data_IF_926170273717
#
_entry.id   IF_926170273717
#
_cell.length_a   1.000
_cell.length_b   1.000
_cell.length_c   1.000
_cell.angle_alpha   90.00
_cell.angle_beta   90.00
_cell.angle_gamma   90.00
#
_symmetry.space_group_name_H-M   'P 1'
#
loop_
_entity.id
_entity.type
_entity.pdbx_description
1 polymer ?
#
# COMPACT_ATOMS: atom_id res chain seq x y z
N UNK A 1 15.40 6.66 19.71
CA UNK A 1 16.43 5.14 19.96
C UNK A 1 15.75 4.88 19.25
N UNK A 2 14.06 3.89 18.96
CA UNK A 2 13.46 2.92 18.27
C UNK A 2 13.85 3.50 16.82
N UNK A 3 12.95 4.18 16.70
CA UNK A 3 13.12 5.02 14.99
C UNK A 3 14.14 4.99 14.26
N UNK A 4 15.03 5.79 14.94
CA UNK A 4 16.91 5.26 14.02
C UNK A 4 17.47 3.95 13.86
N UNK A 5 16.78 3.03 14.91
CA UNK A 5 17.13 1.34 14.68
C UNK A 5 16.05 0.78 13.58
N UNK A 6 15.14 1.52 13.45
CA UNK A 6 13.98 1.14 12.34
C UNK A 6 14.34 1.22 10.82
N UNK A 7 15.13 2.76 11.58
CA UNK A 7 15.40 3.33 10.20
C UNK A 7 16.75 2.39 9.41
N UNK A 8 17.73 2.20 10.39
CA UNK A 8 19.24 1.58 9.58
C UNK A 8 19.01 0.15 10.01
N UNK A 9 17.80 -0.67 10.60
CA UNK A 9 17.73 -2.36 10.08
C UNK A 9 16.80 -2.41 8.43
N UNK A 10 16.25 -1.58 8.24
CA UNK A 10 15.21 -0.87 7.20
C UNK A 10 16.12 -0.97 5.82
N UNK A 11 17.20 -0.08 6.07
CA UNK A 11 18.19 0.19 5.32
C UNK A 11 19.50 -0.44 4.79
N UNK A 12 19.64 -1.25 5.67
CA UNK A 12 20.47 -2.21 5.73
C UNK A 12 19.84 -3.37 5.21
N UNK A 13 18.73 -3.71 5.58
CA UNK A 13 17.93 -4.85 4.95
C UNK A 13 17.79 -4.36 3.56
N UNK A 14 17.36 -3.55 2.95
CA UNK A 14 17.06 -2.99 1.65
C UNK A 14 18.14 -3.08 0.41
N UNK A 15 19.10 -2.64 1.62
CA UNK A 15 20.90 -2.53 0.43
C UNK A 15 21.09 -4.32 0.25
N UNK A 16 21.60 -4.88 1.47
CA UNK A 16 21.73 -6.22 1.18
C UNK A 16 20.66 -6.82 0.11
N UNK A 17 19.35 -6.63 0.05
CA UNK A 17 18.76 -7.02 -0.87
C UNK A 17 18.75 -6.30 -2.07
N UNK A 18 18.50 -5.49 -2.50
CA UNK A 18 18.91 -4.48 -3.84
C UNK A 18 20.35 -4.68 -4.22
N UNK A 19 21.23 -5.40 -3.99
CA UNK A 19 22.59 -5.95 -3.85
C UNK A 19 23.12 -7.29 -4.38
N UNK A 20 22.08 -8.04 -4.16
CA UNK A 20 21.97 -9.12 -4.48
C UNK A 20 20.28 -9.33 -5.67
N UNK A 21 19.92 -8.26 -6.21
CA UNK A 21 19.17 -8.60 -6.88
C UNK A 21 19.42 -9.32 -8.27
N UNK A 22 18.61 -10.49 -8.98
CA UNK A 22 19.26 -11.24 -9.95
C UNK A 22 19.44 -10.63 -11.06
N UNK A 23 18.93 -10.04 -11.49
CA UNK A 23 18.95 -9.14 -12.84
C UNK A 23 19.64 -7.64 -13.08
N UNK A 24 19.68 -6.24 -11.82
CA UNK A 24 20.39 -5.80 -12.17
C UNK A 24 20.71 -4.76 -10.73
N UNK A 25 21.93 -5.90 -9.87
CA UNK A 25 21.74 -5.18 -8.56
C UNK A 25 22.01 -3.27 -8.77
N UNK A 26 22.54 -2.64 -9.87
CA UNK A 26 22.95 -1.49 -9.94
C UNK A 26 21.72 -1.04 -9.78
N UNK A 27 20.85 -1.40 -10.89
CA UNK A 27 19.28 -0.43 -11.11
C UNK A 27 18.63 -0.81 -9.85
N UNK A 28 18.57 -1.86 -9.09
CA UNK A 28 17.64 -1.66 -7.78
C UNK A 28 18.58 -0.68 -6.74
N UNK A 29 19.64 -1.31 -6.56
CA UNK A 29 20.28 -0.01 -5.64
C UNK A 29 20.03 1.56 -6.03
N UNK A 30 20.03 1.97 -7.18
CA UNK A 30 19.62 3.20 -7.68
C UNK A 30 18.11 3.51 -7.04
N UNK A 31 17.73 2.58 -7.47
CA UNK A 31 16.06 2.71 -6.87
C UNK A 31 15.70 2.83 -5.61
N UNK A 32 16.29 2.18 -4.87
CA UNK A 32 16.16 1.94 -3.40
C UNK A 32 16.55 3.31 -2.64
N UNK A 33 17.90 3.74 -3.59
CA UNK A 33 18.68 4.77 -2.77
C UNK A 33 17.84 5.87 -2.63
N UNK A 34 17.41 6.19 -4.28
CA UNK A 34 16.52 7.42 -4.60
C UNK A 34 15.19 7.04 -3.80
N UNK A 35 14.69 6.00 -3.74
CA UNK A 35 13.19 6.09 -2.74
C UNK A 35 13.59 6.39 -1.42
N UNK A 36 14.75 5.55 -0.47
CA UNK A 36 15.06 6.59 0.62
C UNK A 36 14.94 8.06 0.71
N UNK A 37 15.80 8.49 -0.50
CA UNK A 37 15.94 9.96 -0.13
C UNK A 37 14.77 10.23 -0.68
N UNK A 38 13.76 9.69 -1.56
CA UNK A 38 12.07 10.44 -1.84
C UNK A 38 11.42 10.96 -0.43
N UNK A 39 11.20 9.53 0.54
CA UNK A 39 10.57 8.98 1.57
C UNK A 39 11.36 10.19 2.55
N UNK A 40 12.36 10.28 2.66
CA UNK A 40 12.99 11.06 3.96
C UNK A 40 12.39 12.73 3.62
N UNK A 41 12.51 12.87 2.43
CA UNK A 41 12.75 14.35 1.74
C UNK A 41 11.25 14.67 1.61
N UNK A 42 10.25 14.30 1.53
CA UNK A 42 8.79 14.33 1.22
C UNK A 42 7.99 13.49 2.04
N UNK A 43 7.29 14.13 3.06
CA UNK A 43 6.88 12.67 3.54
C UNK A 43 5.07 12.65 3.38
N UNK A 44 4.71 11.13 3.70
CA UNK A 44 3.85 10.71 2.97
C UNK A 44 3.98 10.41 1.79
N UNK A 45 4.90 10.86 0.39
CA UNK A 45 5.09 10.52 -0.62
C UNK A 45 4.35 8.97 -0.97
N UNK A 46 4.82 8.36 0.18
CA UNK A 46 4.64 6.83 0.27
C UNK A 46 3.32 6.38 0.40
N UNK A 47 2.22 6.68 0.51
CA UNK A 47 0.81 6.70 0.06
C UNK A 47 0.61 7.03 -0.77
N UNK A 48 0.81 7.24 -1.72
CA UNK A 48 0.95 7.45 -3.01
C UNK A 48 1.77 6.31 -3.48
N UNK A 49 2.95 6.20 -3.40
CA UNK A 49 3.75 5.44 -4.06
C UNK A 49 3.42 4.06 -3.76
N UNK A 50 3.54 3.82 -2.37
CA UNK A 50 2.97 2.01 -1.95
C UNK A 50 1.43 1.65 -3.13
N UNK A 51 0.44 2.40 -2.65
CA UNK A 51 -0.68 1.80 -3.17
C UNK A 51 -0.54 1.30 -5.05
N UNK A 52 0.19 2.66 -5.52
CA UNK A 52 0.38 2.79 -6.89
C UNK A 52 1.28 1.30 -7.20
N UNK A 53 2.60 1.58 -6.69
CA UNK A 53 3.65 0.50 -6.85
C UNK A 53 3.43 -1.13 -6.92
N UNK A 54 2.07 -1.19 -5.93
CA UNK A 54 1.87 -2.68 -5.30
C UNK A 54 1.13 -3.96 -6.70
N UNK A 55 0.70 -3.19 -7.34
CA UNK A 55 0.73 -3.92 -8.33
C UNK A 55 1.47 -4.78 -9.45
N UNK A 56 2.44 -3.97 -9.84
CA UNK A 56 3.39 -4.24 -11.01
C UNK A 56 5.10 -4.55 -10.10
N UNK A 57 5.35 -4.15 -9.16
CA UNK A 57 6.92 -3.76 -8.01
C UNK A 57 6.48 -5.50 -7.93
N UNK A 58 5.86 -6.27 -8.53
CA UNK A 58 6.85 -7.73 -8.84
C UNK A 58 7.21 -8.59 -9.86
N UNK A 59 8.54 -8.54 -10.14
CA UNK A 59 8.80 -8.71 -10.88
C UNK A 59 9.51 -10.50 -10.92
N UNK A 60 9.29 -11.35 -9.94
CA UNK A 60 9.39 -12.60 -9.87
C UNK A 60 9.31 -13.50 -11.40
N UNK A 61 8.44 -13.12 -12.33
CA UNK A 61 8.80 -13.80 -13.87
C UNK A 61 10.00 -13.80 -14.40
N UNK A 62 10.52 -12.59 -13.99
CA UNK A 62 12.00 -12.45 -14.78
C UNK A 62 12.78 -12.75 -13.78
N UNK A 63 13.09 -12.21 -12.37
CA UNK A 63 13.86 -12.21 -11.23
C UNK A 63 13.79 -13.78 -10.72
N UNK A 64 12.84 -14.80 -10.57
CA UNK A 64 12.84 -15.99 -9.81
C UNK A 64 13.01 -15.40 -8.66
N UNK A 65 12.81 -14.47 -8.23
CA UNK A 65 12.42 -13.66 -6.78
C UNK A 65 10.85 -14.03 -6.68
N UNK A 66 10.63 -15.14 -5.13
CA UNK A 66 9.40 -15.80 -5.06
C UNK A 66 9.56 -14.98 -3.47
N UNK A 67 10.18 -15.10 -2.43
CA UNK A 67 10.26 -14.51 -1.16
C UNK A 67 10.28 -13.28 -1.22
N UNK A 68 11.20 -12.72 -1.92
CA UNK A 68 11.70 -11.37 -1.33
C UNK A 68 11.51 -10.75 -3.27
N UNK A 69 10.92 -9.54 -3.35
CA UNK A 69 10.62 -8.93 -4.68
C UNK A 69 10.87 -7.67 -4.71
N UNK A 70 10.91 -6.57 -5.89
CA UNK A 70 10.72 -5.33 -5.79
C UNK A 70 9.64 -4.34 -4.62
N UNK A 71 8.86 -4.93 -4.67
CA UNK A 71 7.75 -4.26 -3.94
C UNK A 71 7.93 -3.98 -2.38
N UNK A 72 9.38 -5.11 -2.00
CA UNK A 72 9.78 -5.23 -0.52
C UNK A 72 11.20 -4.01 -0.37
N UNK A 73 11.81 -3.82 -1.94
CA UNK A 73 12.65 -2.76 -1.95
C UNK A 73 11.78 -1.53 -1.74
N UNK A 74 10.43 -1.36 -2.22
CA UNK A 74 10.35 -0.12 -1.98
C UNK A 74 9.48 0.39 -0.36
N UNK A 75 8.90 -0.93 0.24
CA UNK A 75 8.85 -0.75 1.55
C UNK A 75 9.50 -0.49 2.33
N UNK A 76 10.73 -1.02 2.26
CA UNK A 76 12.43 -1.06 3.08
C UNK A 76 12.98 0.40 2.72
N UNK A 77 12.78 0.94 1.24
CA UNK A 77 12.92 2.04 1.40
C UNK A 77 12.03 3.80 2.13
N UNK A 78 11.07 3.41 2.05
CA UNK A 78 9.77 3.65 3.12
C UNK A 78 10.14 4.01 4.70
N UNK A 79 10.30 2.64 4.31
CA UNK A 79 11.02 2.63 6.40
C UNK A 79 12.02 3.24 6.75
N UNK A 80 13.20 2.94 5.98
CA UNK A 80 14.23 3.47 6.15
C UNK A 80 14.63 5.12 6.04
N UNK A 81 13.95 5.95 5.12
CA UNK A 81 13.49 7.00 4.89
C UNK A 81 12.35 7.88 5.98
N UNK A 82 10.89 7.45 5.74
CA UNK A 82 10.43 7.80 6.91
C UNK A 82 10.41 7.87 8.46
N UNK A 83 11.39 6.73 8.53
CA UNK A 83 11.69 6.61 10.51
C UNK A 83 13.02 7.58 10.57
N UNK A 84 14.04 7.65 9.48
CA UNK A 84 14.99 8.40 9.44
C UNK A 84 15.02 9.90 9.26
N UNK A 85 13.84 10.19 9.08
CA UNK A 85 13.46 12.13 9.04
C UNK A 85 11.90 11.88 10.45
N UNK A 86 11.76 10.67 10.72
CA UNK A 86 11.18 10.66 12.33
C UNK A 86 12.19 11.20 13.28
N UNK A 87 13.37 10.11 13.28
CA UNK A 87 14.25 10.23 14.40
C UNK A 87 15.04 12.08 14.58
N UNK A 88 15.50 12.33 12.71
CA UNK A 88 15.58 13.35 12.80
C UNK A 88 15.29 14.68 13.70
N UNK A 89 13.85 14.35 13.14
CA UNK A 89 12.62 15.41 13.38
C UNK A 89 12.40 15.14 14.90
N UNK A 90 12.77 13.97 15.83
CA UNK A 90 12.18 14.05 17.19
C UNK A 90 13.93 14.77 18.22
N UNK A 91 15.03 14.60 17.38
CA UNK A 91 16.39 14.96 17.92
C UNK A 91 16.48 16.62 17.71
N UNK A 92 16.29 16.95 16.75
CA UNK A 92 16.25 18.34 16.30
C UNK A 92 14.88 19.20 17.55
N UNK A 93 13.99 18.62 17.95
CA UNK A 93 12.71 19.19 18.99
C UNK A 93 13.08 18.73 20.17
N UNK A 94 13.60 17.70 21.05
CA UNK A 94 14.41 17.62 21.91
C UNK A 94 15.54 18.82 22.04
N UNK A 95 16.27 19.32 21.14
CA UNK A 95 17.10 20.33 21.49
C UNK A 95 16.63 21.43 21.75
N UNK A 96 15.68 21.68 20.65
CA UNK A 96 15.14 23.28 21.01
C UNK A 96 13.61 22.73 22.75
N UNK A 97 13.70 22.30 23.19
CA UNK A 97 13.23 22.27 24.38
C UNK A 97 13.89 22.18 25.35
N UNK A 98 15.14 22.01 25.84
CA UNK A 98 16.34 21.73 26.39
C UNK A 98 16.44 23.66 26.03
N UNK A 99 16.52 24.42 25.62
CA UNK A 99 16.37 25.86 25.48
C UNK A 99 14.74 26.68 25.61
N UNK A 100 13.75 25.86 25.98
CA UNK A 100 12.42 26.44 26.37
C UNK A 100 11.46 25.27 26.84
N UNK A 101 11.66 25.27 28.14
CA UNK A 101 10.80 23.90 28.78
C UNK A 101 8.85 24.63 28.37
N UNK A 102 8.76 23.30 27.65
CA UNK A 102 7.24 22.74 27.09
C UNK A 102 7.16 21.21 27.19
N UNK A 103 6.44 20.42 28.58
CA UNK A 103 6.66 19.67 28.60
C UNK A 103 5.35 19.16 28.03
N UNK A 104 5.56 18.60 26.29
CA UNK A 104 4.68 17.76 25.97
C UNK A 104 4.02 16.73 26.75
N UNK A 105 2.26 17.57 26.89
CA UNK A 105 0.92 17.03 27.57
C UNK A 105 1.23 15.48 26.51
N UNK A 106 1.71 14.20 27.49
CA UNK A 106 0.88 13.32 27.16
C UNK A 106 -0.35 12.76 27.10
N UNK A 107 -0.88 13.19 26.17
CA UNK A 107 -2.36 12.37 26.16
C UNK A 107 -2.52 11.06 26.49
N UNK A 108 -3.33 10.51 27.37
CA UNK A 108 -3.53 8.86 27.85
C UNK A 108 -4.04 8.29 26.51
N UNK A 109 -3.72 7.01 26.51
CA UNK A 109 -4.09 6.44 25.23
C UNK A 109 -5.76 6.58 25.28
N UNK A 110 -6.78 6.31 24.21
CA UNK A 110 -8.06 6.55 24.35
C UNK A 110 -8.39 5.14 24.33
N UNK A 111 -9.24 4.81 24.52
CA UNK A 111 -10.41 3.34 24.68
C UNK A 111 -9.74 2.36 22.97
N UNK A 112 -10.34 3.28 22.56
CA UNK A 112 -9.72 2.66 21.35
C UNK A 112 -8.57 2.57 20.37
N UNK A 113 -7.33 2.92 21.12
CA UNK A 113 -6.08 2.85 20.87
C UNK A 113 -5.26 1.63 21.60
N UNK A 114 -6.14 1.52 23.43
CA UNK A 114 -5.92 0.61 23.44
C UNK A 114 -6.62 -0.88 22.54
N UNK A 115 -7.71 -0.85 22.55
CA UNK A 115 -8.16 -1.87 21.82
C UNK A 115 -7.98 -2.36 20.36
N UNK A 116 -7.50 -1.32 19.77
CA UNK A 116 -6.57 -1.38 18.46
C UNK A 116 -5.27 -2.33 18.69
N UNK A 117 -4.32 -1.78 20.30
CA UNK A 117 -3.34 -2.30 20.08
C UNK A 117 -3.43 -3.42 21.02
N UNK A 118 -4.30 -4.04 21.53
CA UNK A 118 -4.78 -5.33 21.81
C UNK A 118 -4.68 -6.18 20.79
N UNK A 119 -5.56 -5.66 19.93
CA UNK A 119 -5.45 -6.87 18.40
C UNK A 119 -4.40 -6.88 17.48
N UNK A 120 -3.47 -5.52 17.28
CA UNK A 120 -2.47 -5.66 16.44
C UNK A 120 -1.45 -6.47 17.38
N UNK A 121 -1.59 -6.54 18.85
CA UNK A 121 -0.89 -7.54 19.41
C UNK A 121 -0.68 -9.27 19.37
N UNK A 122 -2.62 -9.12 19.60
CA UNK A 122 -2.80 -10.44 18.73
C UNK A 122 -2.81 -11.21 17.87
N UNK A 123 -2.99 -10.63 16.86
CA UNK A 123 -2.50 -11.19 15.18
C UNK A 123 -0.86 -10.85 15.16
N UNK A 124 -0.17 -10.42 15.82
CA UNK A 124 1.33 -10.59 15.29
C UNK A 124 1.42 -11.83 16.22
N UNK A 125 0.88 -11.54 17.53
CA UNK A 125 1.20 -13.13 18.44
C UNK A 125 0.97 -14.19 17.08
N UNK A 126 -0.09 -14.64 16.56
CA UNK A 126 -0.91 -15.58 15.86
C UNK A 126 0.04 -15.46 14.54
N UNK A 127 0.33 -14.45 13.96
CA UNK A 127 1.56 -14.18 13.03
C UNK A 127 3.00 -15.02 13.53
N UNK A 128 3.53 -14.79 14.37
CA UNK A 128 4.72 -15.35 14.82
C UNK A 128 4.52 -16.87 14.82
N UNK A 129 3.39 -17.05 15.41
CA UNK A 129 3.11 -19.19 16.11
C UNK A 129 2.86 -19.44 14.42
N UNK A 130 2.13 -18.57 13.72
CA UNK A 130 2.21 -19.09 12.17
C UNK A 130 3.22 -19.41 11.50
N UNK A 131 4.36 -18.28 11.37
CA UNK A 131 5.49 -18.40 10.66
C UNK A 131 6.48 -19.84 11.68
N UNK A 132 6.60 -19.68 12.46
CA UNK A 132 7.10 -20.78 13.91
C UNK A 132 6.77 -22.12 13.30
N UNK A 133 5.63 -22.50 13.33
CA UNK A 133 4.98 -23.44 12.57
C UNK A 133 5.32 -24.11 11.38
N UNK A 134 4.66 -23.16 10.24
CA UNK A 134 5.03 -23.27 9.15
C UNK A 134 6.84 -23.33 8.81
N UNK A 135 7.92 -22.94 9.45
CA UNK A 135 9.16 -23.25 9.12
C UNK A 135 9.46 -24.65 9.58
N UNK A 136 8.58 -25.03 10.61
CA UNK A 136 8.76 -26.22 11.31
C UNK A 136 8.06 -27.17 10.84
N UNK A 137 7.48 -27.32 10.05
CA UNK A 137 6.55 -28.23 9.35
C UNK A 137 7.45 -28.29 7.70
N UNK A 138 8.13 -27.39 7.42
CA UNK A 138 8.59 -27.32 6.31
C UNK A 138 10.00 -27.63 6.40
N UNK A 139 10.35 -28.01 7.37
CA UNK A 139 11.80 -28.86 7.92
C UNK A 139 12.57 -27.85 8.33
N UNK A 140 12.35 -26.81 9.06
CA UNK A 140 13.20 -26.38 9.36
C UNK A 140 13.79 -24.70 8.55
N UNK A 141 14.30 -23.72 9.60
CA UNK A 141 15.16 -22.80 8.73
C UNK A 141 16.06 -22.80 7.98
N UNK A 142 16.55 -22.86 6.65
CA UNK A 142 17.10 -23.37 5.56
C UNK A 142 16.63 -21.78 4.78
N UNK A 143 18.51 -20.78 5.02
CA UNK A 143 17.93 -19.56 4.31
C UNK A 143 18.51 -19.96 2.38
N UNK A 144 17.81 -19.08 1.81
CA UNK A 144 18.07 -19.71 0.09
C UNK A 144 17.39 -18.39 -0.64
N UNK A 145 18.24 -17.89 -1.39
CA UNK A 145 17.72 -16.35 -2.37
C UNK A 145 16.53 -16.62 -3.15
N UNK A 146 16.69 -18.28 -3.57
CA UNK A 146 15.69 -18.93 -4.99
C UNK A 146 15.00 -20.11 -4.13
N UNK A 147 13.68 -19.85 -3.47
CA UNK A 147 13.04 -20.35 -2.91
C UNK A 147 11.46 -20.86 -3.27
N UNK A 148 10.86 -21.63 -3.60
CA UNK A 148 9.33 -22.40 -4.07
C UNK A 148 8.50 -22.21 -2.95
N UNK A 149 7.36 -22.47 -3.29
CA UNK A 149 6.40 -22.39 -2.33
C UNK A 149 5.94 -23.94 -1.75
N UNK A 150 7.32 -24.44 -1.43
CA UNK A 150 6.91 -25.81 -0.37
C UNK A 150 8.40 -25.69 0.73
N UNK A 151 8.87 -24.73 0.08
CA UNK A 151 10.61 -24.22 0.72
C UNK A 151 10.07 -23.46 2.18
N UNK A 152 11.06 -23.90 3.26
CA UNK A 152 10.63 -22.94 4.34
C UNK A 152 10.18 -21.87 4.74
N UNK A 153 10.85 -21.01 3.90
CA UNK A 153 10.89 -19.21 3.46
C UNK A 153 9.48 -19.08 2.69
N UNK A 154 8.44 -19.78 2.21
CA UNK A 154 7.39 -19.27 2.18
C UNK A 154 6.43 -19.45 2.96
N UNK A 155 6.93 -19.18 4.44
CA UNK A 155 6.21 -19.19 5.53
C UNK A 155 6.21 -17.66 6.10
N UNK A 156 7.99 -17.20 5.44
CA UNK A 156 8.51 -15.67 6.04
C UNK A 156 7.68 -15.18 4.54
N UNK A 157 7.54 -15.48 3.31
CA UNK A 157 6.89 -14.52 2.11
C UNK A 157 5.19 -14.43 2.67
N UNK A 158 4.46 -15.24 3.51
CA UNK A 158 3.08 -14.62 4.07
C UNK A 158 3.52 -13.92 5.12
N UNK A 159 4.42 -14.14 5.97
CA UNK A 159 4.01 -13.70 7.42
C UNK A 159 4.71 -11.90 7.08
N UNK A 160 5.67 -11.87 6.08
CA UNK A 160 6.32 -10.73 5.81
C UNK A 160 4.97 -9.32 5.59
N UNK A 161 4.36 -9.37 5.11
CA UNK A 161 2.92 -8.73 4.48
C UNK A 161 1.92 -7.94 6.28
N UNK A 162 2.17 -8.99 7.01
CA UNK A 162 1.58 -8.66 8.49
C UNK A 162 3.29 -7.79 9.17
N UNK A 163 4.47 -8.13 9.18
CA UNK A 163 5.42 -7.20 9.41
C UNK A 163 5.31 -6.22 9.23
N UNK A 164 5.40 -5.75 8.09
CA UNK A 164 5.35 -4.56 7.33
C UNK A 164 4.07 -3.74 7.68
N UNK A 165 3.00 -4.07 7.73
CA UNK A 165 1.66 -3.49 7.84
C UNK A 165 1.86 -3.14 9.30
N UNK A 166 2.37 -3.79 10.21
CA UNK A 166 2.75 -3.06 11.52
C UNK A 166 3.77 -1.95 11.57
N UNK A 167 4.92 -2.73 10.86
CA UNK A 167 5.85 -1.59 10.73
C UNK A 167 5.28 -0.07 10.06
N UNK A 168 4.61 -0.40 9.10
CA UNK A 168 3.59 1.27 8.69
C UNK A 168 3.08 1.62 9.70
N UNK A 169 2.56 1.22 10.93
CA UNK A 169 1.47 2.41 11.72
C UNK A 169 1.92 3.33 12.07
N UNK A 170 3.08 3.46 12.99
CA UNK A 170 4.11 4.47 13.24
C UNK A 170 3.98 5.69 12.20
N UNK A 171 4.41 5.44 11.01
CA UNK A 171 4.34 6.19 10.21
C UNK A 171 2.88 7.09 9.67
N UNK A 172 2.26 6.06 9.24
CA UNK A 172 0.61 6.27 9.22
C UNK A 172 0.36 6.87 10.44
N UNK A 173 0.47 7.29 11.50
CA UNK A 173 0.17 7.68 12.70
C UNK A 173 0.36 8.94 12.35
N UNK A 174 2.18 9.21 12.63
CA UNK A 174 2.64 10.21 11.91
C UNK A 174 2.28 11.71 10.77
N UNK A 175 1.87 10.85 9.73
CA UNK A 175 1.17 11.07 8.63
C UNK A 175 -0.06 11.82 8.72
N UNK A 176 -1.19 11.09 9.69
CA UNK A 176 -2.62 11.34 9.94
C UNK A 176 -2.37 12.44 11.23
N UNK A 177 -1.88 12.63 11.89
CA UNK A 177 -1.24 13.78 12.85
C UNK A 177 -1.03 15.18 11.92
N UNK A 178 0.30 14.84 11.19
CA UNK A 178 0.06 15.97 10.29
C UNK A 178 -1.35 16.79 9.47
N UNK A 179 -1.74 15.69 9.14
CA UNK A 179 -2.79 16.44 8.13
C UNK A 179 -4.02 15.03 7.69
N UNK A 180 -4.66 14.63 8.02
CA UNK A 180 -5.71 13.31 8.00
C UNK A 180 -6.33 13.79 6.85
N UNK A 181 -6.89 14.60 6.68
CA UNK A 181 -7.23 14.90 4.82
C UNK A 181 -6.68 14.90 3.79
N UNK A 182 -5.07 15.71 4.25
CA UNK A 182 -3.54 15.47 3.37
C UNK A 182 -3.33 13.59 2.74
N UNK A 183 -3.46 12.99 4.20
CA UNK A 183 -2.92 11.59 4.27
C UNK A 183 -3.64 10.58 3.39
N UNK A 184 -5.65 11.28 3.74
CA UNK A 184 -6.60 10.55 3.10
C UNK A 184 -6.35 10.91 1.50
N UNK A 185 -5.89 11.64 1.38
CA UNK A 185 -6.17 12.27 -0.27
C UNK A 185 -4.90 11.67 -1.16
N UNK A 186 -3.60 11.54 -0.10
CA UNK A 186 -2.45 10.64 -0.91
C UNK A 186 -2.75 9.26 -1.63
N UNK A 187 -3.09 8.80 -0.22
CA UNK A 187 -4.05 7.30 -0.65
C UNK A 187 -4.64 7.02 -1.24
N UNK A 188 -5.36 8.30 -1.09
CA UNK A 188 -6.66 7.84 -2.35
C UNK A 188 -6.23 8.05 -4.05
N UNK A 189 -5.01 9.11 -4.01
CA UNK A 189 -4.09 9.22 -5.45
C UNK A 189 -3.21 7.94 -5.66
N UNK A 190 -2.62 7.51 -4.67
CA UNK A 190 -1.95 6.42 -4.84
C UNK A 190 -2.79 5.17 -5.26
N UNK A 191 -4.29 4.76 -4.44
CA UNK A 191 -4.94 4.04 -4.87
C UNK A 191 -4.93 3.92 -6.62
N UNK A 192 -5.98 5.27 -6.83
CA UNK A 192 -6.19 5.45 -8.33
C UNK A 192 -5.10 5.31 -9.34
N UNK A 193 -4.01 5.52 -9.04
CA UNK A 193 -2.62 5.22 -9.85
C UNK A 193 -2.60 3.70 -10.34
N UNK A 194 -2.01 3.40 -8.98
CA UNK A 194 -2.77 1.91 -8.95
C UNK A 194 -3.36 1.01 -9.82
N UNK A 195 -4.51 0.97 -9.40
CA UNK A 195 -5.61 0.94 -10.15
C UNK A 195 -5.75 1.31 -11.84
N UNK A 196 -5.23 1.83 -12.24
CA UNK A 196 -4.92 2.75 -13.61
C UNK A 196 -4.06 2.03 -14.10
N UNK A 197 -2.67 1.77 -13.32
CA UNK A 197 -2.39 0.18 -13.89
C UNK A 197 -2.81 -1.01 -14.10
N UNK A 198 -3.30 -1.33 -13.10
CA UNK A 198 -3.99 -2.57 -13.21
C UNK A 198 -4.92 -2.81 -14.53
N UNK A 199 -5.62 -1.88 -14.69
CA UNK A 199 -6.84 -2.00 -15.66
C UNK A 199 -5.71 -1.82 -16.87
N UNK A 200 -5.24 -0.81 -16.83
CA UNK A 200 -3.96 -1.11 -18.16
C UNK A 200 -3.77 -2.48 -18.50
N UNK A 201 -2.97 -2.81 -17.44
CA UNK A 201 -2.22 -4.53 -17.87
C UNK A 201 -3.21 -5.19 -17.93
N UNK A 202 -4.46 -5.16 -17.65
CA UNK A 202 -5.81 -6.67 -18.16
C UNK A 202 -5.72 -5.75 -19.44
N UNK A 203 -6.35 -4.79 -19.91
CA UNK A 203 -6.40 -4.43 -21.30
C UNK A 203 -5.29 -4.99 -22.36
N UNK A 204 -4.21 -4.54 -21.79
CA UNK A 204 -3.21 -4.84 -22.57
C UNK A 204 -2.62 -7.07 -22.76
N UNK A 205 -3.28 -7.08 -21.52
CA UNK A 205 -3.09 -8.74 -21.80
C UNK A 205 -4.11 -9.20 -22.22
N UNK A 206 -5.53 -8.97 -22.29
CA UNK A 206 -6.63 -8.91 -23.11
C UNK A 206 -6.28 -8.87 -24.87
N UNK A 207 -5.69 -7.61 -25.00
CA UNK A 207 -5.26 -7.57 -26.61
C UNK A 207 -4.77 -8.40 -27.16
N UNK A 208 -3.66 -9.07 -26.69
CA UNK A 208 -2.34 -9.75 -26.52
C UNK A 208 -3.22 -10.97 -26.47
N UNK A 209 -4.06 -11.42 -25.95
CA UNK A 209 -4.37 -13.22 -25.76
C UNK A 209 -5.82 -13.13 -26.78
N UNK A 210 -7.11 -12.59 -25.85
CA UNK A 210 -8.28 -13.57 -26.37
C UNK A 210 -9.12 -12.18 -27.16
N UNK A 211 -8.38 -11.19 -27.52
CA UNK A 211 -9.19 -10.14 -27.42
C UNK A 211 -10.22 -9.26 -27.04
N UNK A 212 -9.98 -7.89 -27.14
CA UNK A 212 -10.87 -6.89 -26.42
C UNK A 212 -12.44 -7.31 -25.72
N UNK A 213 -13.37 -7.85 -27.26
CA UNK A 213 -13.93 -7.65 -27.36
C UNK A 213 -14.62 -9.58 -27.59
N UNK A 214 -14.35 -10.04 -26.73
CA UNK A 214 -14.26 -11.50 -27.05
C UNK A 214 -14.92 -12.09 -25.34
N UNK A 215 -15.69 -12.24 -25.10
CA UNK A 215 -16.35 -12.54 -23.80
C UNK A 215 -16.72 -13.80 -23.99
N UNK A 216 -16.85 -14.67 -25.16
CA UNK A 216 -17.30 -15.83 -25.18
C UNK A 216 -16.10 -17.21 -24.51
N UNK A 217 -14.88 -16.41 -24.55
CA UNK A 217 -13.28 -17.48 -24.31
C UNK A 217 -13.20 -17.04 -22.91
N UNK A 218 -13.54 -18.23 -22.07
CA UNK A 218 -13.26 -18.42 -20.49
C UNK A 218 -12.39 -17.76 -20.30
N UNK A 219 -11.60 -17.22 -20.64
CA UNK A 219 -9.86 -16.67 -20.23
C UNK A 219 -9.93 -15.41 -19.09
N UNK A 220 -9.68 -15.71 -18.09
CA UNK A 220 -9.34 -15.31 -17.01
C UNK A 220 -8.18 -14.03 -16.78
N UNK A 221 -8.36 -12.82 -16.34
CA UNK A 221 -7.52 -12.00 -16.83
C UNK A 221 -6.11 -12.26 -15.55
N UNK A 222 -4.82 -11.62 -15.56
CA UNK A 222 -4.35 -12.23 -14.40
C UNK A 222 -3.43 -10.44 -14.20
N UNK A 223 -3.29 -10.06 -15.50
CA UNK A 223 -2.13 -8.78 -15.24
C UNK A 223 -0.92 -9.03 -14.58
N UNK A 224 0.01 -8.39 -13.98
CA UNK A 224 0.71 -8.48 -13.24
C UNK A 224 0.84 -9.10 -11.88
N UNK A 225 -0.56 -9.82 -11.39
CA UNK A 225 -0.65 -10.67 -10.27
C UNK A 225 0.15 -11.95 -10.11
N UNK A 226 1.30 -12.04 -10.75
CA UNK A 226 2.10 -13.23 -10.88
C UNK A 226 1.24 -14.76 -10.36
N UNK A 227 1.02 -14.33 -8.65
CA UNK A 227 0.70 -15.23 -7.81
C UNK A 227 -0.45 -16.19 -8.01
N UNK A 228 -1.17 -15.87 -9.40
CA UNK A 228 -2.38 -15.94 -9.76
C UNK A 228 -2.06 -17.92 -10.28
N UNK A 229 -1.02 -17.91 -10.89
CA UNK A 229 -0.22 -19.10 -11.47
C UNK A 229 -0.95 -20.17 -10.69
N UNK A 230 -0.30 -19.98 -9.82
CA UNK A 230 -0.97 -21.02 -8.27
C UNK A 230 -2.29 -21.37 -8.24
N UNK A 231 -3.11 -20.49 -8.99
CA UNK A 231 -4.81 -20.32 -8.80
C UNK A 231 -5.20 -19.51 -7.40
N UNK A 232 -4.12 -18.04 -7.25
CA UNK A 232 -4.20 -17.20 -6.34
C UNK A 232 -5.68 -16.34 -6.50
N UNK A 233 -5.93 -15.41 -5.58
CA UNK A 233 -7.14 -14.43 -5.66
C UNK A 233 -6.65 -13.15 -5.39
N UNK A 234 -5.15 -12.65 -5.26
CA UNK A 234 -4.67 -10.97 -5.41
C UNK A 234 -5.10 -9.90 -5.95
N UNK A 235 -5.70 -10.12 -7.85
CA UNK A 235 -6.24 -9.34 -8.60
C UNK A 235 -7.28 -9.06 -8.38
N UNK A 236 -8.44 -10.35 -8.02
CA UNK A 236 -9.61 -10.35 -7.08
C UNK A 236 -10.10 -9.33 -6.25
N UNK A 237 -8.78 -9.68 -4.89
CA UNK A 237 -8.30 -8.67 -3.77
C UNK A 237 -8.47 -7.34 -3.71
N UNK A 238 -7.19 -6.79 -5.06
CA UNK A 238 -6.59 -5.62 -5.03
C UNK A 238 -8.50 -4.82 -6.04
N UNK A 239 -8.74 -5.15 -6.89
CA UNK A 239 -9.69 -4.76 -6.93
C UNK A 239 -10.98 -3.95 -6.64
N UNK A 240 -11.22 -5.85 -5.60
CA UNK A 240 -12.68 -5.24 -4.60
C UNK A 240 -11.61 -4.11 -3.72
N UNK A 241 -10.48 -4.16 -3.34
CA UNK A 241 -10.25 -2.38 -2.60
C UNK A 241 -10.29 -1.38 -3.10
N UNK A 242 -9.89 -1.38 -4.48
CA UNK A 242 -8.71 -0.18 -4.96
C UNK A 242 -10.62 0.00 -5.96
N UNK A 243 -11.59 -0.08 -6.20
CA UNK A 243 -12.61 -0.31 -6.95
C UNK A 243 -13.47 1.28 -6.52
N UNK A 244 -13.88 1.52 -4.88
CA UNK A 244 -14.09 3.14 -4.30
C UNK A 244 -13.77 4.09 -4.92
N UNK A 245 -11.77 3.94 -5.24
CA UNK A 245 -11.49 4.97 -5.07
C UNK A 245 -11.82 5.74 -6.70
N UNK A 246 -12.51 4.70 -7.79
CA UNK A 246 -12.94 5.60 -8.51
C UNK A 246 -14.41 6.57 -8.10
N UNK A 247 -15.17 6.51 -7.17
CA UNK A 247 -16.16 6.86 -6.92
C UNK A 247 -15.65 8.46 -6.60
N UNK A 248 -14.61 8.38 -5.14
CA UNK A 248 -13.76 9.06 -4.94
C UNK A 248 -13.51 10.05 -6.29
N UNK A 249 -12.69 9.47 -7.19
CA UNK A 249 -11.65 9.97 -8.10
C UNK A 249 -12.97 10.75 -9.17
N UNK A 250 -13.59 10.42 -9.30
CA UNK A 250 -15.30 11.05 -10.00
C UNK A 250 -15.37 12.14 -9.03
N UNK A 251 -15.69 12.40 -7.83
CA UNK A 251 -16.49 12.97 -7.01
C UNK A 251 -15.56 14.30 -6.61
N UNK A 252 -14.07 14.33 -6.93
CA UNK A 252 -13.01 15.06 -6.07
C UNK A 252 -12.52 15.73 -8.01
N UNK A 253 -12.85 15.21 -8.99
CA UNK A 253 -12.57 15.86 -10.47
C UNK A 253 -13.27 17.02 -10.77
N UNK A 254 -12.11 18.02 -10.71
CA UNK A 254 -12.71 19.43 -11.28
C UNK A 254 -11.97 19.88 -12.71
N UNK A 255 -13.10 19.76 -13.42
CA UNK A 255 -13.13 19.86 -15.17
C UNK A 255 -13.30 18.88 -15.71
N UNK A 256 -13.66 18.95 -17.23
CA UNK A 256 -14.06 18.28 -18.27
C UNK A 256 -13.02 16.86 -18.27
N UNK A 257 -11.51 17.83 -18.76
CA UNK A 257 -10.67 16.30 -18.82
C UNK A 257 -10.76 15.68 -17.40
N UNK A 258 -10.75 16.08 -16.35
CA UNK A 258 -9.78 15.47 -15.25
C UNK A 258 -11.21 14.57 -15.05
N UNK A 259 -12.65 14.74 -15.01
CA UNK A 259 -13.79 13.49 -15.30
C UNK A 259 -13.89 12.91 -15.86
N UNK A 260 -13.46 13.50 -17.16
CA UNK A 260 -13.54 12.47 -18.47
C UNK A 260 -12.25 10.88 -17.99
N UNK A 261 -11.28 11.58 -17.76
CA UNK A 261 -10.33 10.31 -17.36
C UNK A 261 -10.40 9.65 -16.37
N UNK A 262 -11.54 10.32 -15.15
CA UNK A 262 -12.19 9.17 -14.15
C UNK A 262 -13.21 8.38 -14.42
N UNK A 263 -13.78 9.37 -15.35
CA UNK A 263 -14.52 7.89 -15.59
C UNK A 263 -14.29 6.97 -17.31
N UNK A 264 -13.14 7.46 -17.93
CA UNK A 264 -12.45 6.33 -18.71
C UNK A 264 -11.81 5.19 -17.68
N UNK A 265 -11.29 5.38 -16.47
CA UNK A 265 -10.93 4.80 -15.44
C UNK A 265 -11.52 3.92 -15.09
N UNK A 266 -12.86 4.37 -14.44
CA UNK A 266 -14.54 3.47 -14.24
C UNK A 266 -14.41 2.25 -15.08
N UNK A 267 -14.86 2.85 -16.53
CA UNK A 267 -15.09 2.08 -17.75
C UNK A 267 -13.74 1.00 -17.66
N UNK A 268 -12.62 1.19 -17.91
CA UNK A 268 -11.66 0.21 -17.91
C UNK A 268 -11.18 -0.72 -16.26
N UNK A 269 -11.84 0.06 -15.21
CA UNK A 269 -11.64 -0.84 -14.11
C UNK A 269 -12.81 -2.05 -14.09
N UNK A 270 -13.65 -1.60 -14.56
CA UNK A 270 -15.27 -2.67 -14.62
C UNK A 270 -15.03 -3.44 -15.38
N UNK A 271 -14.56 -2.88 -16.85
CA UNK A 271 -14.04 -4.13 -17.99
C UNK A 271 -12.70 -5.45 -17.41
N UNK A 272 -12.04 -4.63 -15.97
CA UNK A 272 -10.99 -5.64 -15.43
C UNK A 272 -11.92 -6.63 -14.52
N UNK A 273 -12.72 -5.91 -13.96
CA UNK A 273 -13.20 -6.39 -13.28
C UNK A 273 -14.10 -7.92 -13.63
N UNK A 274 -14.77 -7.52 -14.95
CA UNK A 274 -15.54 -8.88 -15.41
C UNK A 274 -15.05 -9.57 -16.25
N UNK A 275 -13.82 -9.23 -16.88
CA UNK A 275 -12.68 -10.24 -17.33
C UNK A 275 -11.69 -10.99 -16.44
N UNK A 276 -12.11 -10.77 -15.36
CA UNK A 276 -11.46 -11.88 -14.19
C UNK A 276 -12.59 -13.01 -13.78
N UNK A 277 -13.91 -12.80 -14.39
CA UNK A 277 -14.90 -14.07 -14.47
C UNK A 277 -14.99 -15.00 -12.77
N UNK A 278 -15.02 -13.78 -12.13
CA UNK A 278 -14.59 -13.93 -10.82
C UNK A 278 -16.27 -13.45 -10.22
N UNK A 279 -17.16 -14.66 -9.56
CA UNK A 279 -18.74 -14.10 -8.93
C UNK A 279 -18.59 -13.50 -7.54
N UNK A 280 -17.46 -13.43 -7.08
CA UNK A 280 -16.71 -12.88 -5.94
C UNK A 280 -16.52 -11.35 -6.11
N UNK A 281 -15.69 -11.07 -6.67
CA UNK A 281 -15.25 -9.32 -7.24
C UNK A 281 -16.62 -9.15 -7.60
N UNK A 282 -17.50 -9.27 -8.12
CA UNK A 282 -18.89 -8.60 -8.92
C UNK A 282 -19.57 -8.35 -7.54
N UNK A 283 -19.58 -9.39 -6.61
CA UNK A 283 -20.24 -9.03 -5.65
C UNK A 283 -19.93 -7.67 -4.61
N UNK A 284 -18.39 -8.50 -4.50
CA UNK A 284 -17.81 -7.40 -3.14
C UNK A 284 -17.09 -5.68 -4.24
N UNK A 285 -17.29 -5.75 -5.61
CA UNK A 285 -17.62 -4.23 -6.26
C UNK A 285 -18.72 -3.34 -5.73
N UNK A 286 -19.59 -4.31 -5.81
CA UNK A 286 -20.93 -3.72 -6.17
C UNK A 286 -21.41 -3.69 -4.22
N UNK A 287 -21.19 -4.02 -3.42
CA UNK A 287 -21.09 -4.10 -1.94
C UNK A 287 -20.32 -3.11 -1.29
N UNK A 288 -18.96 -2.47 -2.00
CA UNK A 288 -17.93 -1.64 -2.06
C UNK A 288 -18.85 -0.09 -2.36
N UNK A 289 -19.13 -0.29 -3.23
CA UNK A 289 -19.83 0.66 -3.79
C UNK A 289 -21.31 1.16 -3.53
N UNK A 290 -22.54 0.48 -2.65
CA UNK A 290 -23.26 0.21 -1.79
C UNK A 290 -22.77 0.76 -0.74
N UNK A 291 -21.50 0.57 -0.01
CA UNK A 291 -21.28 1.23 1.26
C UNK A 291 -20.91 2.58 1.28
N UNK A 292 -20.14 2.94 -0.02
CA UNK A 292 -19.17 4.14 -0.45
C UNK A 292 -20.87 5.09 -0.78
N UNK A 293 -21.91 5.12 -1.24
CA UNK A 293 -22.80 5.60 -1.69
C UNK A 293 -23.55 5.97 -0.21
N UNK A 294 -24.30 4.91 0.73
CA UNK A 294 -24.56 5.00 1.84
C UNK A 294 -23.89 5.87 2.72
N UNK A 295 -22.69 5.68 2.74
CA UNK A 295 -21.96 6.78 4.13
C UNK A 295 -21.97 8.30 3.18
N UNK A 296 -21.95 8.20 2.33
CA UNK A 296 -21.57 9.90 1.11
C UNK A 296 -23.17 10.32 1.80
N UNK A 297 -24.08 9.58 1.34
CA UNK A 297 -25.58 10.04 1.72
C UNK A 297 -25.65 10.43 3.58
N UNK A 298 -24.77 10.05 4.26
CA UNK A 298 -24.87 10.15 5.71
C UNK A 298 -24.40 11.24 6.27
N UNK A 299 -23.40 11.46 5.05
CA UNK A 299 -22.66 13.01 5.24
C UNK A 299 -24.02 14.12 5.96
N UNK A 300 -23.02 14.86 7.00
CA UNK A 300 -24.27 16.05 7.38
C UNK A 300 -23.40 16.90 6.14
N UNK A 301 -24.10 18.07 5.94
CA UNK A 301 -24.34 19.26 4.70
C UNK A 301 -23.26 19.97 5.56
N UNK A 302 -22.30 20.14 4.91
CA UNK A 302 -20.67 20.98 5.44
C UNK A 302 -21.08 22.10 6.06
N UNK A 303 -21.01 22.86 7.20
CA UNK A 303 -21.49 24.08 7.82
C UNK A 303 -21.21 25.09 7.02
N UNK A 304 -22.38 25.72 6.25
CA UNK A 304 -22.14 27.09 5.66
C UNK A 304 -21.08 27.90 6.83
N UNK A 305 -20.18 28.18 6.31
CA UNK A 305 -19.10 29.14 6.44
C UNK A 305 -19.90 30.64 6.14
N UNK A 306 -20.42 31.09 7.52
CA UNK A 306 -21.29 32.17 7.29
C UNK A 306 -20.20 33.39 7.46
N UNK A 307 -20.36 33.28 6.12
CA UNK A 307 -19.21 35.27 5.71
C UNK A 307 -20.20 36.21 5.74
N UNK A 308 -20.21 36.32 7.81
CA UNK A 308 -20.98 37.65 7.85
C UNK A 308 -20.76 38.99 7.12
N UNK A 309 -21.65 39.32 5.87
CA UNK A 309 -21.95 40.54 5.68
C UNK A 309 -21.97 41.59 6.99
N UNK A 310 -21.17 41.75 7.66
CA UNK A 310 -21.34 43.03 8.54
C UNK A 310 -19.91 44.05 8.26
N UNK A 311 -20.04 44.84 8.05
CA UNK A 311 -19.19 46.44 8.13
C UNK A 311 -18.44 46.07 6.77
N UNK A 312 -19.11 46.81 5.65
CA UNK A 312 -18.28 47.77 4.92
C UNK A 312 -19.01 49.15 5.64
N UNK A 313 -18.38 50.36 5.28
CA UNK A 313 -18.92 51.50 6.11
C UNK A 313 -19.82 52.50 4.42
#
# INVERSE_FOLDING_TARGET
MLRALLALLSFAAGLTLASHHPISPLAALLFFYCACVVNAWWPGIWLIAVPAGLPWLNFSPWTGWLIFDEFDLLLLAVFAGGYCRLAWASTNAAEGLTAGGHIANRQAPRRSDVAFIGLTTLLSLFGVVSLVRGLHDAGGFAFGWFQGYTDPLNSLRLFKSLLFGIVTIPLLRAEMRRSRAGAGRRLALGMVFGLASVSLAALWERAAYPGLSDFSTAYRVTAMFWEMHVGGGAIDAYLAMAMPFVLWSLATARGRLRWALSAALGLFAIYACLTTFSRGVYLAVALSFIVCVFLWLLQPPAPETSVSRADLP
#
